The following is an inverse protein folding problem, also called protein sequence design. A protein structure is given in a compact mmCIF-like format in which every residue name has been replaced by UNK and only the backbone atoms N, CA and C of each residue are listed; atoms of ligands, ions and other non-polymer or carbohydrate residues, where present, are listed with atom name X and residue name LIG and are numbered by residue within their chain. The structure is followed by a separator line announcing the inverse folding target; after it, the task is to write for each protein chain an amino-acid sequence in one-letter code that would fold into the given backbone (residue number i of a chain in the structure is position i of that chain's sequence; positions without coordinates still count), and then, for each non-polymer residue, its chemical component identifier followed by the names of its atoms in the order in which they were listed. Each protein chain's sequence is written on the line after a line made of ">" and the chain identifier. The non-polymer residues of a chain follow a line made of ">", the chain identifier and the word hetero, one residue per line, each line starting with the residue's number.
data_IF_156973827377
#
_entry.id   IF_156973827377
#
_cell.length_a   1.000
_cell.length_b   1.000
_cell.length_c   1.000
_cell.angle_alpha   90.00
_cell.angle_beta   90.00
_cell.angle_gamma   90.00
#
_symmetry.space_group_name_H-M   'P 1'
#
loop_
_entity.id
_entity.type
_entity.pdbx_description
1 polymer ?
#
# COMPACT_ATOMS: atom_id res chain seq x y z
N UNK A 1 -11.93 -3.52 -0.58
CA UNK A 1 -12.96 -3.24 0.34
C UNK A 1 -13.76 -2.86 -1.47
N UNK A 2 -13.45 -2.66 -2.17
CA UNK A 2 -14.30 -2.02 -3.06
C UNK A 2 -14.62 -2.94 -4.37
N UNK A 3 -13.63 -4.15 -4.44
CA UNK A 3 -13.67 -5.13 -5.50
C UNK A 3 -15.48 -5.77 -5.50
N UNK A 4 -15.57 -5.95 -6.49
CA UNK A 4 -17.05 -6.53 -7.15
C UNK A 4 -16.99 -7.77 -6.57
N UNK A 5 -18.11 -8.54 -5.74
CA UNK A 5 -18.31 -9.98 -5.59
C UNK A 5 -18.57 -10.80 -6.87
N UNK A 6 -18.85 -9.93 -7.89
CA UNK A 6 -18.80 -10.60 -9.33
C UNK A 6 -17.70 -11.49 -9.88
N UNK A 7 -16.75 -10.77 -9.55
CA UNK A 7 -14.97 -11.99 -9.62
C UNK A 7 -14.89 -13.35 -9.23
N UNK A 8 -15.83 -12.76 -7.95
CA UNK A 8 -15.43 -14.43 -7.04
C UNK A 8 -16.61 -15.38 -7.94
N UNK A 9 -17.85 -14.91 -8.41
CA UNK A 9 -18.93 -15.54 -8.93
C UNK A 9 -18.13 -16.45 -10.03
N UNK A 10 -18.12 -15.34 -10.62
CA UNK A 10 -17.45 -16.06 -12.20
C UNK A 10 -16.33 -17.04 -12.09
N UNK A 11 -15.36 -17.11 -10.97
CA UNK A 11 -14.37 -17.91 -10.43
C UNK A 11 -15.04 -19.33 -10.26
N UNK A 12 -16.01 -19.15 -9.06
CA UNK A 12 -16.43 -20.48 -8.97
C UNK A 12 -17.30 -20.85 -9.53
N UNK A 13 -18.24 -20.06 -10.37
CA UNK A 13 -19.17 -21.09 -11.06
C UNK A 13 -18.14 -20.94 -12.85
N UNK A 14 -16.80 -20.85 -13.03
CA UNK A 14 -16.32 -21.35 -14.63
C UNK A 14 -14.97 -21.86 -13.66
N UNK A 15 -14.21 -20.89 -13.92
CA UNK A 15 -12.61 -21.46 -13.36
C UNK A 15 -12.22 -22.30 -12.70
N UNK A 16 -13.43 -22.50 -11.46
CA UNK A 16 -13.01 -23.48 -10.00
C UNK A 16 -13.33 -25.22 -10.67
N UNK A 17 -14.14 -24.98 -11.63
CA UNK A 17 -14.15 -26.42 -11.94
C UNK A 17 -13.20 -27.00 -12.80
N UNK A 18 -12.90 -26.17 -13.59
CA UNK A 18 -11.78 -26.27 -14.72
C UNK A 18 -10.35 -26.44 -14.09
N UNK A 19 -9.96 -25.83 -12.66
CA UNK A 19 -9.03 -26.21 -11.67
C UNK A 19 -8.83 -27.41 -11.11
N UNK A 20 -10.20 -27.76 -10.52
CA UNK A 20 -10.79 -29.14 -10.03
C UNK A 20 -10.68 -30.09 -10.89
N UNK A 21 -10.45 -30.13 -12.47
CA UNK A 21 -10.27 -31.59 -13.10
C UNK A 21 -8.85 -31.20 -12.91
N UNK A 22 -8.52 -30.81 -13.10
CA UNK A 22 -6.74 -30.71 -13.77
C UNK A 22 -5.86 -30.74 -12.42
N UNK A 23 -6.21 -30.79 -10.99
CA UNK A 23 -5.63 -30.33 -9.94
C UNK A 23 -6.03 -31.62 -8.61
N UNK A 24 -7.25 -31.80 -8.76
CA UNK A 24 -8.27 -32.81 -8.17
C UNK A 24 -8.19 -32.45 -6.69
N UNK A 25 -8.02 -33.18 -5.72
CA UNK A 25 -7.96 -33.17 -4.57
C UNK A 25 -7.34 -32.04 -3.71
N UNK A 26 -5.72 -31.84 -4.71
CA UNK A 26 -4.73 -31.34 -4.37
C UNK A 26 -5.09 -29.86 -4.57
N UNK A 27 -6.44 -29.33 -4.84
CA UNK A 27 -6.65 -27.57 -5.39
C UNK A 27 -6.87 -27.29 -3.71
N UNK A 28 -6.71 -26.42 -2.97
CA UNK A 28 -7.09 -25.87 -1.89
C UNK A 28 -7.73 -24.06 -2.53
N UNK A 29 -8.44 -23.93 -1.93
CA UNK A 29 -9.08 -22.56 -2.55
C UNK A 29 -9.32 -21.93 -1.72
N UNK A 30 -8.38 -20.77 -1.49
CA UNK A 30 -8.48 -19.56 -0.51
C UNK A 30 -9.38 -18.37 -0.73
N UNK A 31 -10.33 -17.56 -0.15
CA UNK A 31 -10.26 -16.48 -0.58
C UNK A 31 -9.91 -15.43 0.40
N UNK A 32 -9.58 -14.13 -0.31
CA UNK A 32 -8.67 -13.17 0.80
C UNK A 32 -9.55 -12.17 0.27
N UNK A 33 -9.63 -11.01 1.18
CA UNK A 33 -10.07 -9.75 0.82
C UNK A 33 -8.64 -9.14 0.84
N UNK A 34 -8.59 -7.83 0.03
CA UNK A 34 -7.33 -7.10 0.07
C UNK A 34 -6.72 -6.60 1.12
N UNK A 35 -5.65 -6.53 1.21
CA UNK A 35 -4.94 -6.59 2.82
C UNK A 35 -5.25 -7.37 3.90
N UNK A 36 -6.32 -8.01 3.87
CA UNK A 36 -6.36 -9.57 4.27
C UNK A 36 -5.31 -10.65 3.93
N UNK A 37 -4.79 -10.63 3.20
CA UNK A 37 -3.93 -11.85 2.86
C UNK A 37 -2.79 -12.69 3.61
N UNK A 38 -3.11 -13.97 3.59
CA UNK A 38 -2.46 -14.36 4.39
C UNK A 38 -0.98 -14.73 4.33
N UNK A 39 -0.09 -14.80 5.21
CA UNK A 39 1.11 -14.91 5.35
C UNK A 39 2.19 -15.91 4.46
N UNK A 40 1.17 -16.79 4.29
CA UNK A 40 1.83 -17.77 2.77
C UNK A 40 1.82 -17.19 1.64
N UNK A 41 0.70 -16.57 1.03
CA UNK A 41 0.77 -15.77 -0.28
C UNK A 41 1.78 -14.55 -0.08
N UNK A 42 1.79 -13.63 0.91
CA UNK A 42 2.74 -12.57 1.16
C UNK A 42 3.87 -13.17 0.73
N UNK A 43 4.38 -14.37 1.07
CA UNK A 43 5.94 -14.62 1.45
C UNK A 43 6.09 -14.99 -0.31
N UNK A 44 5.33 -15.43 -1.04
CA UNK A 44 5.60 -15.35 -2.73
C UNK A 44 6.36 -14.11 -3.31
N UNK A 45 6.20 -13.22 -2.89
CA UNK A 45 6.31 -11.80 -3.10
C UNK A 45 7.50 -10.86 -2.66
N UNK A 46 8.35 -12.40 -1.67
CA UNK A 46 10.06 -11.50 -1.49
C UNK A 46 9.74 -10.33 -0.37
N UNK A 47 8.59 -9.87 0.00
CA UNK A 47 8.76 -8.44 0.95
C UNK A 47 8.05 -7.56 -0.21
N UNK A 48 7.95 -7.25 -1.66
CA UNK A 48 7.47 -6.39 -2.38
C UNK A 48 6.02 -6.86 -3.26
N UNK A 49 5.18 -6.66 -2.21
CA UNK A 49 3.66 -6.89 -2.23
C UNK A 49 3.18 -5.68 -2.61
N UNK A 50 2.78 -5.11 -4.15
CA UNK A 50 2.37 -3.59 -3.90
C UNK A 50 0.61 -3.41 -4.18
N UNK A 51 -0.06 -2.43 -4.02
CA UNK A 51 -1.38 -2.69 -3.95
C UNK A 51 -1.56 -1.36 -4.35
N UNK A 52 -1.91 -1.17 -5.71
CA UNK A 52 -2.90 -0.24 -6.02
C UNK A 52 -4.40 0.49 -5.78
N UNK A 53 -4.60 1.19 -5.86
CA UNK A 53 -5.93 1.78 -5.92
C UNK A 53 -6.79 1.76 -6.98
N UNK A 54 -7.72 1.67 -7.25
CA UNK A 54 -9.23 1.84 -8.42
C UNK A 54 -8.76 0.18 -9.32
N UNK A 55 -9.00 0.59 -10.82
CA UNK A 55 -9.10 -0.78 -11.26
C UNK A 55 -8.02 -0.77 -12.41
N UNK A 56 -7.45 -2.00 -12.90
CA UNK A 56 -6.27 -2.30 -13.71
C UNK A 56 -6.80 -2.19 -15.15
N UNK A 57 -8.23 -2.13 -15.48
CA UNK A 57 -8.87 -1.95 -16.97
C UNK A 57 -9.48 -0.59 -17.12
N UNK A 58 -8.79 0.92 -15.94
CA UNK A 58 -9.68 2.00 -15.88
C UNK A 58 -9.50 2.67 -17.31
N UNK A 59 -9.85 3.54 -18.03
CA UNK A 59 -9.74 4.44 -18.85
C UNK A 59 -9.46 5.55 -18.75
N UNK A 60 -8.02 6.25 -18.55
CA UNK A 60 -7.67 7.17 -17.84
C UNK A 60 -8.41 8.40 -18.80
N UNK A 61 -9.18 9.42 -18.69
CA UNK A 61 -9.41 10.68 -18.66
C UNK A 61 -8.41 11.26 -19.63
N UNK A 62 -8.34 10.84 -21.46
CA UNK A 62 -7.43 12.02 -22.06
C UNK A 62 -7.28 12.97 -21.92
N UNK A 63 -8.24 14.00 -21.11
CA UNK A 63 -8.58 15.61 -20.37
C UNK A 63 -8.01 15.79 -19.33
N UNK A 64 -7.49 14.85 -18.68
CA UNK A 64 -6.65 14.87 -17.29
C UNK A 64 -5.50 14.57 -17.24
N UNK A 65 -4.81 15.24 -16.66
CA UNK A 65 -3.12 14.68 -15.78
C UNK A 65 -3.59 13.73 -15.47
N UNK A 66 -2.21 12.62 -15.54
CA UNK A 66 -1.86 11.43 -14.33
C UNK A 66 -1.84 11.93 -13.70
N UNK A 67 -2.33 11.09 -12.37
CA UNK A 67 -2.62 11.27 -11.02
C UNK A 67 -1.36 11.25 -10.54
N UNK A 68 -1.16 11.82 -9.40
CA UNK A 68 -0.48 11.76 -8.75
C UNK A 68 -0.37 10.24 -7.81
N UNK A 69 0.48 9.78 -7.61
CA UNK A 69 0.38 8.40 -6.82
C UNK A 69 1.14 8.79 -5.66
N UNK A 70 0.87 8.45 -4.84
CA UNK A 70 1.16 8.18 -3.33
C UNK A 70 1.20 6.90 -2.78
N UNK A 71 2.51 6.46 -2.01
CA UNK A 71 2.44 4.89 -1.22
C UNK A 71 3.17 4.73 -0.17
N UNK A 72 2.76 3.82 0.40
CA UNK A 72 2.94 3.60 1.70
C UNK A 72 3.39 2.55 2.14
N UNK A 73 4.81 2.08 2.40
CA UNK A 73 5.33 0.93 3.07
C UNK A 73 4.99 0.59 4.20
N UNK A 74 3.91 -0.73 4.46
CA UNK A 74 3.04 -0.97 5.58
C UNK A 74 3.72 -2.66 6.35
N UNK A 75 4.80 -2.53 7.12
CA UNK A 75 4.69 -4.02 7.99
C UNK A 75 3.39 -4.04 9.01
N UNK A 76 3.15 -6.13 9.45
CA UNK A 76 2.67 -6.19 10.01
C UNK A 76 3.40 -7.31 10.85
N UNK A 77 3.99 -6.56 11.79
CA UNK A 77 5.15 -7.30 12.99
C UNK A 77 6.29 -8.01 12.40
N UNK A 78 6.38 -8.23 11.19
CA UNK A 78 7.05 -9.31 10.42
C UNK A 78 7.46 -8.40 9.51
N UNK A 79 9.04 -8.51 9.16
CA UNK A 79 9.78 -8.04 8.03
C UNK A 79 8.97 -8.61 6.67
N UNK A 80 8.79 -9.55 6.60
CA UNK A 80 8.21 -10.98 5.81
C UNK A 80 6.65 -10.56 4.85
N UNK A 81 6.01 -9.93 5.91
CA UNK A 81 4.99 -9.16 5.65
C UNK A 81 4.86 -7.60 5.11
N UNK A 82 5.73 -7.24 4.34
CA UNK A 82 5.52 -5.75 3.71
C UNK A 82 4.69 -5.99 2.57
N UNK A 83 3.61 -4.75 2.88
CA UNK A 83 2.95 -4.09 1.69
C UNK A 83 3.52 -2.87 1.22
N UNK A 84 3.37 -2.44 0.14
CA UNK A 84 3.61 -1.52 -0.67
C UNK A 84 2.24 -0.53 -1.00
N UNK A 85 1.37 0.28 -0.14
CA UNK A 85 0.13 0.61 -0.60
C UNK A 85 0.16 1.35 -0.93
N UNK A 86 -1.03 2.14 -2.12
CA UNK A 86 -0.95 3.23 -2.62
C UNK A 86 -2.28 3.78 -1.87
N UNK A 87 -2.14 5.18 -1.34
CA UNK A 87 -3.25 6.01 -0.46
C UNK A 87 -3.66 7.23 -1.28
N UNK A 88 -4.27 8.54 -0.60
CA UNK A 88 -4.67 9.04 -1.56
C UNK A 88 -3.15 10.18 -1.10
N UNK A 89 -2.95 10.71 -2.33
CA UNK A 89 -2.07 12.15 -1.66
C UNK A 89 -2.73 13.03 -1.11
N UNK A 90 -2.23 12.99 0.39
CA UNK A 90 -2.22 14.28 1.04
C UNK A 90 -1.17 14.21 2.11
N UNK A 91 -0.60 15.13 2.01
CA UNK A 91 0.58 15.35 3.82
C UNK A 91 -0.03 15.09 4.72
N UNK A 92 -1.58 15.36 4.64
CA UNK A 92 -1.25 14.45 6.68
C UNK A 92 -1.67 13.14 6.96
N UNK A 93 -1.19 12.37 5.55
CA UNK A 93 -0.97 11.08 5.14
C UNK A 93 0.12 10.76 5.83
N UNK A 94 1.17 11.19 5.52
CA UNK A 94 2.93 11.35 5.95
C UNK A 94 2.70 10.93 7.75
N UNK A 95 3.51 9.97 8.09
CA UNK A 95 4.40 9.79 9.54
C UNK A 95 5.74 9.77 9.45
N UNK A 96 6.27 10.18 10.81
CA UNK A 96 7.77 10.39 10.91
C UNK A 96 8.36 8.37 11.07
N UNK A 97 7.40 7.64 11.39
CA UNK A 97 7.67 6.27 12.05
C UNK A 97 8.01 5.46 10.41
N UNK A 98 7.98 6.05 8.92
CA UNK A 98 7.17 5.14 8.20
C UNK A 98 7.85 6.12 7.03
N UNK A 99 8.18 4.74 5.64
CA UNK A 99 8.38 5.05 4.40
C UNK A 99 7.46 5.32 3.07
N UNK A 100 7.93 6.23 2.23
CA UNK A 100 6.78 6.49 1.52
C UNK A 100 7.09 6.75 -0.01
N UNK A 101 6.46 6.28 -0.95
CA UNK A 101 7.35 6.68 -2.04
C UNK A 101 5.74 7.51 -2.58
N UNK A 102 6.53 8.76 -3.67
CA UNK A 102 5.31 9.94 -4.30
C UNK A 102 5.71 10.16 -5.30
N UNK A 103 5.22 9.40 -6.43
CA UNK A 103 5.60 10.12 -7.78
C UNK A 103 4.36 10.66 -8.46
N UNK A 104 5.58 12.37 -8.77
CA UNK A 104 4.83 13.18 -9.27
C UNK A 104 4.90 13.09 -11.36
N UNK A 105 4.36 12.97 -11.84
CA UNK A 105 3.61 13.12 -13.04
C UNK A 105 4.31 14.62 -13.72
N UNK A 106 5.01 14.93 -14.42
CA UNK A 106 4.80 16.30 -15.10
C UNK A 106 4.53 16.45 -16.40
N UNK A 107 4.63 15.36 -17.38
CA UNK A 107 4.06 15.34 -18.55
C UNK A 107 3.48 14.30 -18.93
N UNK A 108 2.20 14.66 -19.69
CA UNK A 108 1.83 13.36 -20.45
C UNK A 108 2.10 12.06 -21.18
N UNK A 109 2.60 13.17 -22.23
CA UNK A 109 3.22 12.23 -23.37
C UNK A 109 4.51 11.76 -23.52
N UNK A 110 5.05 12.62 -22.52
CA UNK A 110 6.99 12.00 -22.48
C UNK A 110 7.33 11.06 -21.39
N UNK A 111 5.91 10.40 -20.55
CA UNK A 111 6.21 9.84 -19.29
C UNK A 111 6.92 10.00 -17.79
N UNK A 112 7.23 11.40 -18.21
CA UNK A 112 8.43 12.24 -17.17
C UNK A 112 7.38 12.70 -15.97
N UNK A 113 8.53 12.57 -14.85
CA UNK A 113 8.08 12.47 -13.66
C UNK A 113 9.42 12.70 -12.87
N UNK A 114 8.79 12.85 -11.61
CA UNK A 114 10.11 13.47 -10.54
C UNK A 114 9.03 12.27 -9.32
N UNK A 115 9.93 10.94 -8.83
CA UNK A 115 9.51 9.84 -7.75
C UNK A 115 10.30 10.32 -6.73
N UNK A 116 9.83 10.90 -5.45
CA UNK A 116 10.59 10.63 -4.72
C UNK A 116 10.32 9.39 -3.29
N UNK A 117 11.30 9.05 -2.93
CA UNK A 117 11.33 7.89 -1.73
C UNK A 117 11.37 9.16 -0.50
N UNK A 118 10.76 9.18 0.41
CA UNK A 118 10.47 9.84 1.58
C UNK A 118 10.61 8.89 3.03
N UNK A 119 11.29 9.23 3.73
CA UNK A 119 12.27 8.58 4.12
C UNK A 119 12.23 9.26 6.23
N UNK A 120 10.88 8.67 6.52
CA UNK A 120 10.30 9.57 7.83
C UNK A 120 11.79 9.22 9.09
N UNK A 121 11.66 10.04 9.95
CA UNK A 121 13.05 10.34 11.00
C UNK A 121 13.10 8.96 12.20
N UNK A 122 11.84 8.83 12.18
CA UNK A 122 12.13 7.20 12.93
C UNK A 122 11.33 6.58 12.35
N UNK A 123 11.88 6.18 10.74
CA UNK A 123 11.96 5.05 10.01
C UNK A 123 12.57 3.76 10.30
N UNK A 124 12.35 2.48 10.26
CA UNK A 124 13.01 1.13 10.54
C UNK A 124 14.08 1.09 9.61
N UNK A 125 15.38 1.25 9.40
CA UNK A 125 16.19 1.71 8.34
C UNK A 125 16.49 0.12 7.10
N UNK A 126 15.78 -1.24 7.96
CA UNK A 126 15.50 -2.33 7.02
C UNK A 126 14.22 -1.53 5.96
N UNK A 127 13.80 -1.15 6.46
CA UNK A 127 12.16 -0.49 5.28
C UNK A 127 12.44 0.68 4.84
N UNK A 128 13.17 1.37 5.00
CA UNK A 128 14.17 2.55 4.36
C UNK A 128 15.17 2.23 2.73
N UNK A 129 14.91 0.73 3.25
CA UNK A 129 16.48 0.43 1.77
C UNK A 129 14.93 -0.47 1.03
N UNK A 130 14.11 -1.23 1.59
CA UNK A 130 13.14 -1.80 0.62
C UNK A 130 12.34 -1.08 0.03
N UNK A 131 12.68 0.27 0.67
CA UNK A 131 11.02 1.11 -0.12
C UNK A 131 11.95 1.53 -1.22
N UNK A 132 13.68 1.71 -0.64
CA UNK A 132 14.04 2.28 -2.30
C UNK A 132 14.24 1.40 -3.21
N UNK A 133 14.39 0.04 -2.64
CA UNK A 133 14.69 -0.87 -4.21
C UNK A 133 13.67 -1.12 -4.87
N UNK A 134 12.21 -1.03 -3.68
CA UNK A 134 11.09 -1.17 -4.58
C UNK A 134 10.79 0.05 -5.16
N UNK A 135 10.79 0.82 -5.22
CA UNK A 135 10.93 2.18 -5.76
C UNK A 135 11.58 1.89 -7.20
N UNK A 136 12.85 2.24 -7.31
CA UNK A 136 13.81 1.79 -8.15
C UNK A 136 13.38 0.82 -9.14
N UNK A 137 12.78 -0.03 -8.90
CA UNK A 137 12.52 -1.59 -9.44
C UNK A 137 11.07 -0.89 -10.57
N UNK A 138 10.50 -0.37 -9.64
CA UNK A 138 8.94 0.15 -10.04
C UNK A 138 9.02 1.32 -10.86
N UNK A 139 9.67 2.22 -10.50
CA UNK A 139 9.64 3.42 -11.47
C UNK A 139 10.94 4.07 -11.76
N UNK A 140 12.43 3.52 -11.72
CA UNK A 140 13.37 4.23 -12.47
C UNK A 140 13.74 3.64 -13.76
N UNK A 141 14.09 5.19 -14.52
CA UNK A 141 13.97 4.64 -16.13
C UNK A 141 14.63 6.26 -16.39
N UNK A 142 15.06 5.78 -17.73
CA UNK A 142 16.00 7.28 -18.04
C UNK A 142 14.95 8.70 -17.59
N UNK A 143 14.13 8.70 -17.94
CA UNK A 143 13.23 10.00 -17.75
C UNK A 143 12.12 10.20 -16.77
N UNK A 144 12.31 9.53 -15.55
CA UNK A 144 11.97 10.00 -14.60
C UNK A 144 13.46 10.50 -13.81
N UNK A 145 13.05 11.97 -13.18
CA UNK A 145 14.29 12.42 -11.91
C UNK A 145 13.54 11.35 -10.62
N UNK A 146 14.59 10.83 -10.33
CA UNK A 146 14.64 9.69 -8.92
C UNK A 146 15.59 10.44 -7.56
N UNK A 147 14.40 10.84 -6.42
CA UNK A 147 15.46 11.23 -5.36
C UNK A 147 14.65 10.33 -3.91
N UNK A 148 15.86 9.79 -3.45
CA UNK A 148 15.28 10.24 -1.87
C UNK A 148 15.77 11.48 -0.71
N UNK A 149 14.71 10.87 -0.08
CA UNK A 149 14.39 12.41 0.99
C UNK A 149 14.09 11.99 2.02
N UNK A 150 15.18 12.38 3.20
CA UNK A 150 15.26 12.44 4.47
C UNK A 150 13.87 13.52 4.92
N UNK A 151 13.36 13.16 6.07
CA UNK A 151 12.19 14.15 6.95
C UNK A 151 12.49 15.51 7.11
N UNK A 152 12.36 16.42 6.67
CA UNK A 152 12.49 17.87 6.80
C UNK A 152 13.69 18.17 5.53
N UNK A 153 13.95 17.59 4.52
CA UNK A 153 15.15 17.94 3.59
C UNK A 153 13.76 17.85 2.07
N UNK A 154 12.59 18.08 2.45
CA UNK A 154 11.45 17.93 1.48
C UNK A 154 12.23 19.20 0.36
N UNK A 155 11.75 19.45 -0.50
CA UNK A 155 11.93 20.42 -1.86
C UNK A 155 10.47 21.24 -1.79
N UNK A 156 10.54 22.38 -1.28
CA UNK A 156 9.20 23.66 -1.23
C UNK A 156 8.13 23.54 -2.36
N UNK A 157 8.78 22.75 -3.80
CA UNK A 157 8.37 22.80 -5.26
C UNK A 157 8.28 21.97 -5.57
N UNK A 158 6.46 21.21 -5.73
CA UNK A 158 6.34 20.27 -6.44
C UNK A 158 6.11 18.67 -5.36
N UNK A 159 7.07 18.52 -3.97
CA UNK A 159 6.61 17.51 -3.54
C UNK A 159 5.42 18.11 -2.46
N UNK A 160 5.27 19.05 -2.21
CA UNK A 160 4.26 19.69 -1.47
C UNK A 160 3.11 19.64 -1.91
N UNK A 161 3.02 20.42 -3.09
CA UNK A 161 2.17 20.51 -4.10
C UNK A 161 1.06 19.35 -4.77
N UNK A 162 2.30 18.75 -4.32
CA UNK A 162 1.40 17.16 -5.21
C UNK A 162 1.01 16.59 -4.05
N UNK A 163 1.18 16.44 -2.77
CA UNK A 163 0.43 16.23 -1.56
C UNK A 163 -0.56 16.87 -0.91
N UNK A 164 -1.13 17.97 -2.06
CA UNK A 164 -2.04 19.35 -2.04
C UNK A 164 -1.63 20.07 -0.35
N UNK A 165 -0.45 20.33 -0.32
CA UNK A 165 -0.05 21.74 0.33
C UNK A 165 0.53 20.96 1.59
N UNK A 166 1.63 22.02 2.36
CA UNK A 166 2.03 21.67 3.55
C UNK A 166 1.08 21.11 4.78
N UNK A 167 1.09 20.22 5.29
CA UNK A 167 -0.49 19.94 6.70
C UNK A 167 0.32 19.43 7.86
N UNK A 168 -0.15 19.56 9.04
CA UNK A 168 0.38 18.91 10.09
C UNK A 168 0.18 17.40 9.70
N UNK A 169 0.84 16.57 10.30
CA UNK A 169 0.70 15.23 10.46
C UNK A 169 1.68 14.39 11.37
N UNK A 170 1.09 13.12 11.86
CA UNK A 170 1.53 12.42 12.95
C UNK A 170 2.88 12.16 12.55
N UNK A 171 3.71 12.37 14.37
CA UNK A 171 5.11 12.16 14.33
C UNK A 171 5.61 10.95 14.63
N UNK A 172 4.47 10.05 15.43
CA UNK A 172 4.61 9.22 16.55
C UNK A 172 3.81 7.67 15.86
N UNK A 173 4.73 7.00 16.51
CA UNK A 173 3.76 5.20 15.88
C UNK A 173 3.94 4.67 16.98
N UNK A 174 4.07 4.93 18.49
CA UNK A 174 4.63 4.53 19.60
C UNK A 174 3.19 3.06 19.83
N UNK A 175 1.80 3.46 19.11
CA UNK A 175 1.33 2.36 19.17
C UNK A 175 1.60 0.77 18.93
N UNK A 176 2.39 0.79 17.98
CA UNK A 176 3.40 -0.60 17.10
C UNK A 176 4.21 -1.06 18.33
N UNK A 177 3.97 -0.42 19.55
CA UNK A 177 5.15 -0.92 19.96
C UNK A 177 4.43 -1.73 21.51
N UNK A 178 2.65 -1.86 21.23
CA UNK A 178 2.07 -2.15 22.16
C UNK A 178 0.97 -3.15 21.87
N UNK A 179 0.95 -4.16 22.14
CA UNK A 179 -0.46 -5.39 21.84
C UNK A 179 -1.25 -4.69 22.90
N UNK A 180 -2.42 -4.82 22.39
CA UNK A 180 -3.78 -4.42 22.82
C UNK A 180 -4.23 -5.41 22.58
N UNK A 181 -5.53 -6.16 23.54
CA UNK A 181 -6.37 -7.43 23.78
C UNK A 181 -7.50 -6.87 24.10
N UNK A 182 -8.80 -7.36 22.86
CA UNK A 182 -9.91 -7.09 23.05
C UNK A 182 -10.79 -7.96 22.98
N UNK A 183 -11.63 -8.57 23.76
CA UNK A 183 -13.45 -9.05 23.90
C UNK A 183 -14.15 -8.63 23.05
N UNK A 184 -14.57 -9.10 21.59
CA UNK A 184 -15.14 -8.67 20.61
C UNK A 184 -16.95 -9.98 21.19
N UNK A 185 -17.94 -9.53 21.41
CA UNK A 185 -18.83 -9.59 21.43
C UNK A 185 -20.61 -9.28 21.32
N UNK A 186 -21.12 -9.87 20.72
CA UNK A 186 -22.47 -9.92 19.94
C UNK A 186 -23.40 -10.56 20.95
N UNK A 187 -23.28 -11.04 22.34
CA UNK A 187 -24.22 -11.54 23.38
C UNK A 187 -25.22 -10.64 23.55
N UNK A 188 -25.33 -9.31 23.14
CA UNK A 188 -26.41 -8.15 23.93
C UNK A 188 -27.27 -7.45 22.59
N UNK A 189 -27.01 -8.47 21.50
CA UNK A 189 -27.83 -8.07 20.26
C UNK A 189 -27.32 -6.98 19.37
N UNK A 190 -26.02 -6.52 20.04
CA UNK A 190 -24.97 -5.41 19.40
C UNK A 190 -23.50 -5.89 19.26
N UNK A 191 -22.71 -5.30 18.10
CA UNK A 191 -21.33 -5.71 18.53
C UNK A 191 -20.96 -4.78 19.61
N UNK A 192 -20.23 -5.15 20.20
CA UNK A 192 -19.56 -4.80 21.41
C UNK A 192 -17.95 -5.26 21.46
N UNK A 193 -17.16 -3.95 21.46
CA UNK A 193 -15.62 -4.18 21.57
C UNK A 193 -15.33 -3.84 23.18
N UNK A 194 -14.52 -4.62 24.13
CA UNK A 194 -14.05 -3.95 25.20
C UNK A 194 -12.48 -4.63 25.51
N UNK A 195 -11.57 -3.74 25.60
CA UNK A 195 -10.13 -4.19 26.05
C UNK A 195 -10.38 -5.22 27.26
N UNK A 196 -9.25 -5.59 27.40
CA UNK A 196 -9.17 -6.48 28.05
C UNK A 196 -7.08 -5.81 28.88
N UNK A 197 -7.60 -5.35 30.02
CA UNK A 197 -6.44 -4.68 30.70
C UNK A 197 -5.62 -5.97 31.22
N UNK A 198 -4.12 -6.22 30.78
CA UNK A 198 -3.34 -6.77 31.17
C UNK A 198 -2.99 -6.30 32.46
#
# INVERSE_FOLDING_TARGET
>A
REASNMGWLTFTFSLQKKFKSLFGEKLEVIRTHQQQENLKFMAHFKRKFVIHQGKRKEIPDPNLPPPVEFYHLRSNSSSLCTRLIQIKPDAAALNSAFCYILKVPLNKEEQTGIVYVWIGSKANPEEARLVEEIAEEMFNNAWIGFQTLNEGEEPDNFFWVALGGRKPYDKDADFMNYTRLFRCSNEKGYFTVSEKCS
#
